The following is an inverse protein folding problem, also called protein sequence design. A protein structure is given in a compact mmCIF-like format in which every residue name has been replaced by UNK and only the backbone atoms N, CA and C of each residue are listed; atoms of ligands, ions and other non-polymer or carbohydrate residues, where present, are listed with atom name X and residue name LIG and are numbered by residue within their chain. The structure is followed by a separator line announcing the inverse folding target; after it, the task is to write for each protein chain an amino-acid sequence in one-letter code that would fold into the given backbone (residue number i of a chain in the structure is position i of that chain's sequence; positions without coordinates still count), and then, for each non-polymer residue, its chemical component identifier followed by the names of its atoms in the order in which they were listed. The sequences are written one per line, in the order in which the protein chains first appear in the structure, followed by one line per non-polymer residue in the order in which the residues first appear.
data_IF_742177675124
#
_entry.id   IF_742177675124
#
_cell.length_a   1.000
_cell.length_b   1.000
_cell.length_c   1.000
_cell.angle_alpha   90.00
_cell.angle_beta   90.00
_cell.angle_gamma   90.00
#
_symmetry.space_group_name_H-M   'P 1'
#
loop_
_entity.id
_entity.type
_entity.pdbx_description
1 polymer ?
#
# COMPACT_ATOMS: atom_id res chain seq x y z
N UNK A 1 -11.58 3.58 11.36
CA UNK A 1 -10.76 4.67 9.98
C UNK A 1 -10.02 3.20 9.06
N UNK A 2 -10.10 3.41 8.14
CA UNK A 2 -9.14 2.45 7.81
C UNK A 2 -7.74 2.35 7.57
N UNK A 3 -7.25 1.48 6.78
CA UNK A 3 -5.80 1.57 6.78
C UNK A 3 -5.17 2.05 5.50
N UNK A 4 -3.98 2.77 5.13
CA UNK A 4 -3.14 3.07 3.92
C UNK A 4 -2.14 2.08 3.88
N UNK A 5 -2.36 1.40 2.64
CA UNK A 5 -1.11 0.55 1.98
C UNK A 5 -0.54 1.49 1.07
N UNK A 6 0.92 1.34 1.39
CA UNK A 6 2.00 2.24 0.02
C UNK A 6 3.15 0.79 -0.11
N UNK A 7 2.77 0.57 -1.57
CA UNK A 7 4.36 -0.28 -1.72
C UNK A 7 5.53 0.48 -2.22
N UNK A 8 6.29 -0.40 -1.01
CA UNK A 8 7.53 0.33 -0.66
C UNK A 8 8.77 -0.58 -0.80
N UNK A 9 9.84 0.21 -1.48
CA UNK A 9 11.06 -0.21 -1.21
C UNK A 9 12.21 0.36 -0.47
N UNK A 10 12.23 -0.09 0.77
CA UNK A 10 13.01 0.56 1.74
C UNK A 10 11.98 1.85 1.88
N UNK A 11 12.61 3.23 2.50
CA UNK A 11 12.15 3.86 2.81
C UNK A 11 10.94 4.99 1.55
N UNK A 12 11.07 3.97 0.52
CA UNK A 12 10.54 5.15 -0.80
C UNK A 12 9.56 4.02 -1.25
N UNK A 13 8.05 4.90 -1.50
CA UNK A 13 6.94 4.55 -2.08
C UNK A 13 7.49 3.95 -3.58
N UNK A 14 7.36 3.47 -4.26
CA UNK A 14 7.57 2.61 -5.83
C UNK A 14 6.75 1.87 -6.56
N UNK A 15 7.14 1.61 -7.37
CA UNK A 15 5.57 0.65 -8.34
C UNK A 15 5.39 -0.83 -7.50
N UNK A 16 4.49 -1.21 -7.75
CA UNK A 16 4.35 -2.53 -7.01
C UNK A 16 5.05 -3.39 -7.37
N UNK A 17 5.22 -3.65 -8.82
CA UNK A 17 6.60 -4.81 -9.12
C UNK A 17 7.91 -4.28 -8.48
N UNK A 18 8.03 -3.38 -7.88
CA UNK A 18 9.49 -3.07 -7.77
C UNK A 18 9.76 -3.23 -6.13
N UNK A 19 8.61 -2.96 -5.51
CA UNK A 19 8.60 -2.74 -3.74
C UNK A 19 8.81 -4.21 -3.64
N UNK A 20 9.48 -4.15 -2.55
CA UNK A 20 9.93 -5.58 -1.72
C UNK A 20 8.85 -5.99 -0.52
N UNK A 21 8.15 -5.02 -0.03
CA UNK A 21 7.42 -4.39 1.10
C UNK A 21 5.97 -3.62 0.96
N UNK A 22 4.69 -4.08 1.64
CA UNK A 22 3.96 -3.28 1.67
C UNK A 22 3.88 -2.92 3.13
N UNK A 23 3.65 -1.32 3.13
CA UNK A 23 4.21 -0.84 4.55
C UNK A 23 2.29 -0.08 4.96
N UNK A 24 1.95 0.07 6.15
CA UNK A 24 0.29 -0.17 6.59
C UNK A 24 0.43 0.98 7.64
N UNK A 25 -0.11 1.98 7.14
CA UNK A 25 -0.48 3.52 7.89
C UNK A 25 -1.86 2.94 8.67
N UNK A 26 -1.65 3.31 9.69
CA UNK A 26 -3.11 3.34 10.26
C UNK A 26 -3.61 5.04 10.60
N UNK A 27 -4.78 4.79 10.18
CA UNK A 27 -4.89 6.43 10.27
C UNK A 27 -6.05 6.72 11.57
N UNK A 28 -6.02 5.61 12.23
CA UNK A 28 -6.83 6.36 13.61
C UNK A 28 -5.68 6.85 14.33
N UNK A 29 -4.77 6.02 14.61
CA UNK A 29 -3.16 5.80 15.42
C UNK A 29 -2.26 6.78 15.00
N UNK A 30 -2.58 7.10 13.78
CA UNK A 30 -1.79 8.30 12.91
C UNK A 30 -0.23 7.67 12.95
N UNK A 31 0.24 6.32 12.80
CA UNK A 31 1.42 5.76 12.65
C UNK A 31 1.31 4.59 11.44
N UNK A 32 2.72 4.59 11.07
CA UNK A 32 3.01 2.97 10.59
C UNK A 32 2.50 1.97 11.89
N UNK A 33 2.27 0.92 11.32
CA UNK A 33 1.73 -0.30 12.34
C UNK A 33 2.41 -1.39 11.50
N UNK A 34 2.75 -1.76 10.14
CA UNK A 34 3.28 -2.78 10.17
C UNK A 34 3.50 -2.68 8.53
N UNK A 35 4.77 -3.81 8.52
CA UNK A 35 5.30 -3.52 7.42
C UNK A 35 5.67 -5.35 7.29
N UNK A 36 4.92 -5.69 5.46
CA UNK A 36 4.75 -6.87 5.50
C UNK A 36 4.97 -6.95 4.14
N UNK A 37 6.12 -8.27 3.84
CA UNK A 37 6.42 -8.25 2.67
C UNK A 37 5.85 -8.74 1.63
N UNK A 38 5.71 -7.86 0.65
CA UNK A 38 5.33 -8.23 -0.89
C UNK A 38 5.11 -9.31 -1.27
N UNK A 39 3.90 -10.23 -1.57
CA UNK A 39 3.60 -11.35 -2.22
C UNK A 39 4.06 -11.29 -3.63
N UNK A 40 4.56 -12.69 -4.17
CA UNK A 40 5.26 -12.69 -5.17
C UNK A 40 4.08 -12.53 -6.13
N UNK A 41 2.79 -13.45 -5.75
CA UNK A 41 1.92 -13.99 -6.38
C UNK A 41 0.80 -12.70 -6.31
N UNK A 42 0.33 -11.94 -7.00
CA UNK A 42 -1.08 -11.12 -6.59
C UNK A 42 -2.15 -11.41 -5.84
N UNK A 43 -2.81 -12.76 -6.39
CA UNK A 43 -4.28 -13.89 -5.51
C UNK A 43 -3.59 -13.54 -4.41
N UNK A 44 -2.24 -13.71 -3.40
CA UNK A 44 -2.46 -13.67 -2.30
C UNK A 44 -2.63 -12.55 -1.22
N UNK A 45 -2.77 -11.41 -2.29
CA UNK A 45 -2.56 -10.26 -1.71
C UNK A 45 -4.35 -9.94 -0.60
N UNK A 46 -5.15 -11.14 -0.95
CA UNK A 46 -6.40 -11.23 0.24
C UNK A 46 -6.07 -11.65 1.54
N UNK A 47 -5.07 -12.72 1.32
CA UNK A 47 -4.38 -13.57 2.47
C UNK A 47 -3.67 -12.36 3.32
N UNK A 48 -2.64 -11.93 2.39
CA UNK A 48 -1.61 -10.59 3.31
C UNK A 48 -2.06 -9.57 4.04
N UNK A 49 -3.75 -9.25 3.50
CA UNK A 49 -4.10 -8.13 3.54
C UNK A 49 -5.31 -8.22 5.09
N UNK A 50 -5.92 -9.98 5.40
CA UNK A 50 -6.86 -10.19 5.94
C UNK A 50 -6.72 -9.59 7.39
N UNK A 51 -7.94 -8.71 7.85
CA UNK A 51 -8.25 -7.94 9.31
C UNK A 51 -7.08 -6.75 9.11
N UNK A 52 -6.72 -6.50 7.97
CA UNK A 52 -5.97 -5.19 7.91
C UNK A 52 -7.22 -3.72 7.59
N UNK A 53 -8.20 -4.12 6.75
CA UNK A 53 -9.43 -3.40 6.13
C UNK A 53 -8.72 -2.37 5.37
N UNK A 54 -7.81 -2.28 4.78
CA UNK A 54 -7.18 -1.37 3.83
C UNK A 54 -8.53 -0.47 2.87
N UNK A 55 -8.66 0.66 2.77
CA UNK A 55 -9.14 2.00 2.36
C UNK A 55 -8.47 1.70 1.08
N UNK A 56 -6.88 2.40 0.83
CA UNK A 56 -6.21 2.63 0.10
C UNK A 56 -5.25 2.01 -0.22
N UNK A 57 -4.95 1.83 -1.64
CA UNK A 57 -3.38 1.31 -1.51
C UNK A 57 -2.46 2.71 -2.26
N UNK A 58 -1.49 2.68 -2.34
CA UNK A 58 -0.89 4.44 -2.50
C UNK A 58 0.81 3.34 -3.54
N UNK A 59 0.75 3.84 -4.44
CA UNK A 59 2.00 3.41 -5.36
C UNK A 59 2.28 4.55 -6.66
N UNK A 60 3.37 3.64 -7.02
CA UNK A 60 3.90 4.89 -8.31
C UNK A 60 3.41 4.55 -9.40
N UNK A 61 3.33 2.96 -9.40
CA UNK A 61 2.57 1.99 -10.50
C UNK A 61 1.77 1.01 -10.19
N UNK A 62 0.99 0.58 -10.88
CA UNK A 62 0.37 -0.94 -10.28
C UNK A 62 -0.78 -1.39 -12.01
N UNK A 63 0.30 -2.86 -12.25
CA UNK A 63 -0.25 -3.19 -13.60
C UNK A 63 -1.75 -3.41 -13.31
N UNK A 64 -2.64 -3.70 -14.48
CA UNK A 64 -3.66 -4.11 -14.83
C UNK A 64 -4.52 -5.30 -14.10
N UNK A 65 -3.52 -6.47 -13.79
CA UNK A 65 -3.92 -7.65 -13.38
C UNK A 65 -4.04 -7.46 -11.73
N UNK A 66 -2.94 -6.90 -11.32
CA UNK A 66 -2.69 -6.38 -9.44
C UNK A 66 -4.24 -5.15 -9.24
N UNK A 67 -4.12 -5.18 -9.86
CA UNK A 67 -5.33 -3.34 -10.59
C UNK A 67 -6.93 -3.94 -10.45
N UNK A 68 -6.90 -5.37 -10.93
CA UNK A 68 -8.19 -5.97 -10.59
C UNK A 68 -8.41 -6.56 -9.26
N UNK A 69 -7.61 -7.37 -9.18
CA UNK A 69 -7.51 -7.81 -7.50
C UNK A 69 -8.02 -6.55 -6.37
N UNK A 70 -7.00 -6.25 -6.19
CA UNK A 70 -7.71 -4.68 -5.74
C UNK A 70 -9.13 -4.04 -5.51
N UNK A 71 -9.35 -3.99 -6.66
CA UNK A 71 -10.43 -3.66 -6.72
C UNK A 71 -11.54 -4.52 -6.23
N UNK A 72 -11.53 -5.87 -6.75
CA UNK A 72 -12.07 -6.73 -6.23
C UNK A 72 -12.16 -7.07 -4.94
N UNK A 73 -11.32 -6.42 -4.05
CA UNK A 73 -10.86 -6.72 -2.65
C UNK A 73 -11.63 -5.18 -2.07
N UNK A 74 -12.33 -4.28 -3.36
CA UNK A 74 -12.69 -3.10 -2.79
C UNK A 74 -11.29 -1.62 -2.01
N UNK A 75 -10.41 -2.14 -2.80
CA UNK A 75 -9.68 -1.46 -2.32
C UNK A 75 -9.19 -0.02 -3.58
N UNK A 76 -9.07 0.92 -3.12
CA UNK A 76 -9.23 2.00 -3.78
C UNK A 76 -7.35 2.16 -4.07
N UNK A 77 -7.17 2.57 -5.56
CA UNK A 77 -5.93 2.61 -5.82
C UNK A 77 -5.60 4.59 -6.05
N UNK A 78 -4.28 4.88 -5.18
CA UNK A 78 -3.43 6.08 -5.47
C UNK A 78 -2.72 6.07 -6.18
N UNK A 79 -2.22 6.73 -7.55
CA UNK A 79 -0.60 6.51 -7.95
C UNK A 79 -0.62 8.16 -7.43
N UNK A 80 1.15 7.50 -6.73
CA UNK A 80 1.75 9.04 -6.67
C UNK A 80 2.94 8.89 -7.32
N UNK A 81 4.13 9.78 -7.35
CA UNK A 81 5.54 9.63 -7.94
C UNK A 81 6.40 8.99 -6.50
N UNK A 82 7.07 8.50 -7.34
CA UNK A 82 8.46 7.89 -6.03
C UNK A 82 8.92 9.35 -5.51
N UNK A 83 8.53 8.48 -3.74
CA UNK A 83 8.84 9.58 -2.99
C UNK A 83 9.04 8.96 -1.23
N UNK A 84 9.52 9.46 -0.72
CA UNK A 84 10.25 9.04 0.62
C UNK A 84 8.79 8.81 1.71
N UNK A 85 8.16 7.76 2.02
CA UNK A 85 7.11 7.50 2.87
C UNK A 85 7.06 8.15 3.95
N UNK A 86 7.99 9.10 4.86
CA UNK A 86 7.58 9.69 5.92
C UNK A 86 7.03 11.42 5.36
N UNK A 87 7.87 11.69 4.11
CA UNK A 87 7.21 12.74 3.34
C UNK A 87 5.97 12.57 2.69
N UNK A 88 5.56 11.64 2.08
CA UNK A 88 4.43 11.07 1.50
C UNK A 88 2.77 11.30 3.02
N UNK A 89 3.31 10.47 3.70
CA UNK A 89 2.13 10.70 5.49
C UNK A 89 2.67 11.99 5.80
N UNK A 90 3.85 13.25 6.32
CA UNK A 90 3.52 13.90 6.27
C UNK A 90 2.89 15.10 5.73
N UNK A 91 2.67 14.98 4.31
CA UNK A 91 1.95 15.83 3.31
C UNK A 91 0.83 15.50 3.23
N UNK A 92 -0.01 14.41 3.44
CA UNK A 92 -1.15 13.83 3.52
C UNK A 92 -2.05 13.45 4.79
N UNK A 93 -1.33 12.91 5.94
CA UNK A 93 -2.21 13.12 7.34
C UNK A 93 -1.90 13.76 7.88
N UNK A 94 -1.20 14.47 8.05
CA UNK A 94 -0.58 15.49 9.09
C UNK A 94 -1.85 16.43 10.04
#
# INVERSE_FOLDING_TARGET
MGSVIMTCKGEFIVSYDEADELVVYDMDVKKIVYRLRKPQNPLLLEDVLEGLDPWVIVSEYISPEVSEVLRDMGVKIELTKKREVREFVAEVFA
#
